data_IF_761025439492
#
_entry.id   IF_761025439492
#
_cell.length_a   1.000
_cell.length_b   1.000
_cell.length_c   1.000
_cell.angle_alpha   90.00
_cell.angle_beta   90.00
_cell.angle_gamma   90.00
#
_symmetry.space_group_name_H-M   'P 1'
#
loop_
_entity.id
_entity.type
_entity.pdbx_description
1 polymer ?
#
# COMPACT_ATOMS: atom_id res chain seq x y z
N UNK A 1 18.86 7.47 -36.20
CA UNK A 1 16.86 7.27 -36.23
C UNK A 1 16.29 7.71 -35.30
N UNK A 2 15.33 8.85 -35.18
CA UNK A 2 14.71 9.16 -34.71
C UNK A 2 13.16 8.56 -34.39
N UNK A 3 12.90 8.36 -33.71
CA UNK A 3 11.65 7.49 -33.27
C UNK A 3 10.70 8.64 -32.77
N UNK A 4 9.98 8.61 -33.62
CA UNK A 4 8.39 9.79 -33.91
C UNK A 4 7.54 8.98 -33.28
N UNK A 5 7.40 8.97 -31.92
CA UNK A 5 6.33 8.49 -31.17
C UNK A 5 4.60 9.02 -32.31
N UNK A 6 3.83 7.87 -32.43
CA UNK A 6 2.53 8.44 -32.81
C UNK A 6 1.67 9.53 -31.66
N UNK A 7 1.90 10.62 -32.03
CA UNK A 7 1.02 11.35 -31.00
C UNK A 7 -0.69 11.52 -31.02
N UNK A 8 -1.01 10.74 -30.22
CA UNK A 8 -2.58 9.89 -29.89
C UNK A 8 -2.63 11.85 -29.32
N UNK A 9 -3.84 12.40 -30.65
CA UNK A 9 -4.12 13.47 -30.19
C UNK A 9 -5.13 12.99 -29.06
N UNK A 10 -5.00 14.21 -28.23
CA UNK A 10 -5.76 13.88 -26.87
C UNK A 10 -7.15 14.08 -27.19
N UNK A 11 -8.54 13.65 -27.25
CA UNK A 11 -9.25 14.40 -27.69
C UNK A 11 -10.01 15.45 -26.16
N UNK A 12 -10.54 16.40 -27.33
CA UNK A 12 -10.90 18.10 -26.27
C UNK A 12 -11.65 17.46 -25.26
N UNK A 13 -11.10 18.47 -24.45
CA UNK A 13 -11.86 18.43 -23.28
C UNK A 13 -13.83 18.32 -23.36
N UNK A 14 -14.17 17.30 -22.67
CA UNK A 14 -15.09 16.75 -22.45
C UNK A 14 -15.99 17.90 -21.32
N UNK A 15 -17.52 17.69 -22.15
CA UNK A 15 -18.11 19.00 -21.62
C UNK A 15 -18.52 18.64 -20.43
N UNK A 16 -18.26 19.60 -19.44
CA UNK A 16 -18.07 19.65 -17.97
C UNK A 16 -18.69 18.76 -17.10
N UNK A 17 -20.20 19.09 -17.67
CA UNK A 17 -21.61 18.24 -17.37
C UNK A 17 -20.88 16.58 -17.44
N UNK A 18 -20.66 16.22 -18.31
CA UNK A 18 -20.27 14.94 -19.11
C UNK A 18 -19.53 14.20 -17.94
N UNK A 19 -18.36 15.35 -17.49
CA UNK A 19 -17.26 14.83 -16.87
C UNK A 19 -17.73 14.46 -15.20
N UNK A 20 -18.78 15.72 -14.88
CA UNK A 20 -19.59 15.98 -13.65
C UNK A 20 -20.14 14.27 -13.39
N UNK A 21 -20.76 13.85 -14.63
CA UNK A 21 -21.80 12.56 -14.69
C UNK A 21 -20.78 11.67 -14.61
N UNK A 22 -19.65 11.62 -15.20
CA UNK A 22 -18.87 10.21 -15.15
C UNK A 22 -18.32 9.91 -14.23
N UNK A 23 -17.45 11.25 -13.30
CA UNK A 23 -16.70 11.28 -11.99
C UNK A 23 -17.84 10.57 -10.90
N UNK A 24 -19.36 10.62 -11.10
CA UNK A 24 -20.25 10.26 -10.71
C UNK A 24 -20.79 9.15 -10.54
N UNK A 25 -20.83 8.35 -11.45
CA UNK A 25 -21.12 7.01 -11.97
C UNK A 25 -19.26 6.07 -11.61
N UNK A 26 -18.52 6.62 -11.63
CA UNK A 26 -17.04 5.87 -11.63
C UNK A 26 -16.81 5.34 -10.19
N UNK A 27 -17.58 7.05 -8.93
CA UNK A 27 -17.28 6.44 -7.96
C UNK A 27 -18.65 6.11 -6.96
N UNK A 28 -19.37 5.49 -7.86
CA UNK A 28 -20.62 4.77 -7.81
C UNK A 28 -19.95 3.14 -7.70
N UNK A 29 -19.42 2.81 -9.11
CA UNK A 29 -18.95 1.80 -9.42
C UNK A 29 -17.84 1.52 -8.61
N UNK A 30 -16.84 2.38 -7.69
CA UNK A 30 -15.92 1.75 -7.25
C UNK A 30 -16.07 1.58 -5.65
N UNK A 31 -17.07 2.24 -5.12
CA UNK A 31 -18.11 1.70 -4.12
C UNK A 31 -18.56 0.60 -3.90
N UNK A 32 -19.20 0.05 -4.89
CA UNK A 32 -19.99 -1.19 -4.97
C UNK A 32 -18.53 -2.45 -5.28
N UNK A 33 -17.88 -1.96 -5.99
CA UNK A 33 -16.26 -2.79 -5.83
C UNK A 33 -15.72 -3.20 -4.57
N UNK A 34 -15.38 -2.16 -4.22
CA UNK A 34 -14.53 -2.32 -2.79
C UNK A 34 -16.24 -2.96 -1.91
N UNK A 35 -17.17 -2.49 -1.39
CA UNK A 35 -18.20 -3.45 -0.93
C UNK A 35 -18.13 -4.80 -1.21
N UNK A 36 -18.31 -4.85 -2.70
CA UNK A 36 -18.24 -6.55 -3.03
C UNK A 36 -16.55 -7.52 -2.45
N UNK A 37 -15.92 -6.51 -2.06
CA UNK A 37 -14.54 -7.45 -1.41
C UNK A 37 -14.89 -7.10 0.31
N UNK A 38 -15.03 -6.49 0.57
CA UNK A 38 -15.52 -6.76 1.95
C UNK A 38 -16.37 -7.58 2.50
N UNK A 39 -17.23 -8.01 1.43
CA UNK A 39 -18.30 -9.53 1.25
C UNK A 39 -17.24 -10.73 0.88
N UNK A 40 -16.48 -10.38 0.16
CA UNK A 40 -15.72 -11.72 -0.36
C UNK A 40 -14.77 -12.34 0.61
N UNK A 41 -14.14 -11.01 1.59
CA UNK A 41 -13.33 -11.69 2.39
C UNK A 41 -13.79 -12.20 3.99
N UNK A 42 -15.11 -12.54 3.80
CA UNK A 42 -15.93 -13.56 4.49
C UNK A 42 -16.13 -14.99 4.24
N UNK A 43 -15.72 -15.03 2.93
CA UNK A 43 -15.98 -16.44 2.46
C UNK A 43 -14.70 -17.11 1.71
N UNK A 44 -13.40 -16.59 0.84
CA UNK A 44 -12.93 -17.06 -0.04
C UNK A 44 -10.92 -16.77 0.50
N UNK A 45 -10.88 -18.11 1.27
CA UNK A 45 -9.35 -18.35 1.32
C UNK A 45 -9.37 -19.69 0.54
N UNK A 46 -9.46 -19.19 -1.17
CA UNK A 46 -9.35 -20.06 -1.69
C UNK A 46 -9.53 -19.23 -3.61
N UNK A 47 -8.49 -19.40 -4.01
CA UNK A 47 -8.28 -19.42 -5.50
C UNK A 47 -9.36 -18.67 -5.96
N UNK A 48 -9.34 -17.62 -7.26
CA UNK A 48 -9.77 -17.95 -8.86
C UNK A 48 -8.71 -16.53 -9.75
N UNK A 49 -8.16 -16.67 -10.17
CA UNK A 49 -7.34 -16.23 -11.40
C UNK A 49 -8.28 -15.62 -12.32
N UNK A 50 -8.67 -14.84 -12.70
CA UNK A 50 -9.75 -14.21 -13.45
C UNK A 50 -8.83 -14.83 -15.12
N UNK A 51 -8.99 -15.77 -15.94
CA UNK A 51 -9.00 -15.88 -17.27
C UNK A 51 -9.62 -15.55 -18.60
N UNK A 52 -9.63 -14.18 -18.92
CA UNK A 52 -9.19 -13.99 -20.07
C UNK A 52 -9.34 -14.76 -21.39
N UNK A 53 -9.63 -15.12 -22.36
CA UNK A 53 -9.07 -15.93 -23.47
C UNK A 53 -7.80 -14.90 -24.87
N UNK A 54 -7.30 -15.43 -25.22
CA UNK A 54 -6.04 -15.11 -25.80
C UNK A 54 -5.96 -14.53 -27.03
N UNK A 55 -6.43 -13.61 -27.79
CA UNK A 55 -5.96 -12.64 -28.60
C UNK A 55 -4.06 -12.15 -28.87
N UNK A 56 -3.40 -12.97 -29.48
CA UNK A 56 -1.58 -12.94 -29.45
C UNK A 56 -0.95 -11.81 -30.04
N UNK A 57 -0.58 -10.88 -28.78
CA UNK A 57 0.41 -9.91 -29.27
C UNK A 57 1.08 -10.15 -27.88
N UNK A 58 2.33 -10.09 -27.90
CA UNK A 58 3.27 -10.23 -26.10
C UNK A 58 2.93 -9.05 -25.47
N UNK A 59 2.21 -8.66 -25.31
CA UNK A 59 1.83 -7.34 -24.71
C UNK A 59 1.94 -8.12 -23.03
N UNK A 60 3.12 -7.96 -22.93
CA UNK A 60 3.48 -8.47 -21.36
C UNK A 60 2.14 -7.92 -20.32
N UNK A 61 1.79 -9.05 -19.71
CA UNK A 61 0.25 -8.90 -18.83
C UNK A 61 0.67 -7.79 -17.81
N UNK A 62 -0.15 -6.66 -18.61
CA UNK A 62 0.45 -5.39 -17.66
C UNK A 62 -0.58 -5.39 -16.29
N UNK A 63 0.10 -4.97 -15.12
CA UNK A 63 0.00 -4.72 -14.12
C UNK A 63 -1.22 -3.92 -13.93
N UNK A 64 -2.79 -4.11 -12.82
CA UNK A 64 -3.40 -3.16 -12.92
C UNK A 64 -2.92 -2.19 -12.11
N UNK A 65 -1.98 -1.93 -11.75
CA UNK A 65 -0.74 -0.88 -11.13
C UNK A 65 -0.87 -0.27 -12.32
N UNK A 66 0.20 -0.87 -13.70
CA UNK A 66 0.80 -0.43 -14.82
C UNK A 66 -0.08 0.15 -15.40
N UNK A 67 -1.47 -0.02 -15.63
CA UNK A 67 -2.85 0.82 -16.31
C UNK A 67 -3.21 1.46 -15.95
N UNK A 68 -2.88 1.47 -14.05
CA UNK A 68 -4.13 2.53 -13.68
C UNK A 68 -2.76 3.95 -13.95
N UNK A 69 -1.32 3.31 -13.79
CA UNK A 69 -0.24 4.80 -14.28
C UNK A 69 -0.27 5.42 -15.35
N UNK A 70 -0.29 4.82 -16.31
CA UNK A 70 -0.65 4.89 -18.02
C UNK A 70 -2.20 5.62 -18.15
N UNK A 71 -2.96 5.31 -17.30
CA UNK A 71 -4.36 6.23 -17.70
C UNK A 71 -4.23 7.62 -17.03
N UNK A 72 -3.87 7.44 -15.71
CA UNK A 72 -3.50 8.87 -15.29
C UNK A 72 -2.74 9.94 -16.37
N UNK A 73 -1.50 9.35 -16.46
CA UNK A 73 -0.79 9.88 -16.90
C UNK A 73 -1.21 10.63 -18.43
N UNK A 74 -1.93 9.87 -19.32
CA UNK A 74 -2.73 10.27 -20.31
C UNK A 74 -3.55 11.38 -20.05
N UNK A 75 -4.70 11.22 -18.66
CA UNK A 75 -5.03 12.49 -18.41
C UNK A 75 -4.07 13.46 -18.05
N UNK A 76 -3.27 13.60 -17.53
CA UNK A 76 -1.92 14.62 -17.14
C UNK A 76 -1.37 15.36 -18.51
N UNK A 77 -1.19 14.38 -19.54
CA UNK A 77 -0.86 14.95 -20.15
C UNK A 77 -1.67 15.88 -21.16
N UNK A 78 -2.73 15.57 -20.73
CA UNK A 78 -3.89 16.29 -21.63
C UNK A 78 -4.37 17.92 -21.11
N UNK A 79 -3.57 18.26 -19.94
CA UNK A 79 -3.40 19.25 -19.24
C UNK A 79 -2.87 20.18 -19.18
N UNK A 80 -3.35 21.67 -19.18
CA UNK A 80 -2.11 22.70 -19.25
C UNK A 80 -1.06 22.49 -18.36
N UNK A 81 -0.10 22.81 -18.81
CA UNK A 81 1.44 22.74 -18.36
C UNK A 81 1.68 22.96 -16.73
N UNK A 82 1.03 24.64 -16.07
CA UNK A 82 1.07 24.53 -15.09
C UNK A 82 0.04 23.65 -13.88
N UNK A 83 -1.43 22.99 -14.41
CA UNK A 83 -2.04 22.24 -13.80
C UNK A 83 -1.58 20.78 -13.96
N UNK A 84 -0.59 20.30 -14.64
CA UNK A 84 0.05 19.64 -14.95
C UNK A 84 0.91 19.33 -13.43
N UNK A 85 1.43 20.55 -13.85
CA UNK A 85 2.97 20.35 -12.34
C UNK A 85 2.21 20.25 -11.56
N UNK A 86 1.19 21.04 -10.88
CA UNK A 86 0.28 20.72 -9.86
C UNK A 86 -0.65 19.59 -8.97
N UNK A 87 -0.94 18.66 -10.60
CA UNK A 87 -1.58 17.40 -10.47
C UNK A 87 -0.40 16.57 -10.06
N UNK A 88 1.01 16.70 -10.54
CA UNK A 88 1.99 15.82 -10.73
C UNK A 88 2.68 15.87 -8.86
N UNK A 89 2.81 17.65 -8.33
CA UNK A 89 2.98 17.70 -7.10
C UNK A 89 2.14 16.87 -5.88
N UNK A 90 0.67 17.06 -6.25
CA UNK A 90 0.07 16.74 -5.22
C UNK A 90 -0.26 14.72 -5.09
N UNK A 91 0.28 14.42 -6.39
CA UNK A 91 0.34 12.63 -6.86
C UNK A 91 1.33 12.31 -5.72
N UNK A 92 2.25 13.32 -5.71
CA UNK A 92 3.45 13.02 -4.91
C UNK A 92 3.15 13.35 -3.59
N UNK A 93 2.43 14.14 -3.25
CA UNK A 93 2.29 14.15 -1.77
C UNK A 93 1.61 13.11 -1.10
N UNK A 94 0.33 12.83 -1.69
CA UNK A 94 -0.66 11.78 -1.31
C UNK A 94 0.57 10.15 -1.26
N UNK A 95 1.52 9.81 -2.32
CA UNK A 95 1.81 8.93 -2.28
C UNK A 95 3.17 8.61 -0.70
N UNK A 96 3.61 10.26 -0.14
CA UNK A 96 4.68 10.34 0.63
C UNK A 96 3.72 9.89 2.18
N UNK A 97 2.59 10.80 2.10
CA UNK A 97 1.54 10.54 3.02
C UNK A 97 1.22 8.96 3.39
N UNK A 98 1.19 8.06 2.53
CA UNK A 98 0.68 6.74 2.58
C UNK A 98 2.36 6.28 2.81
N UNK A 99 3.23 6.12 1.98
CA UNK A 99 4.57 6.08 2.54
C UNK A 99 4.82 6.02 3.76
N UNK A 100 4.78 7.11 4.64
CA UNK A 100 5.43 7.62 6.01
C UNK A 100 4.15 6.81 6.99
N UNK A 101 2.83 6.36 6.47
CA UNK A 101 1.79 5.50 7.36
C UNK A 101 2.16 4.22 7.16
N UNK A 102 2.37 3.62 6.38
CA UNK A 102 3.02 2.12 6.18
C UNK A 102 4.23 1.97 7.02
N UNK A 103 5.17 3.00 7.31
CA UNK A 103 6.29 2.69 7.82
C UNK A 103 5.76 3.17 9.56
N UNK A 104 5.08 3.99 9.71
CA UNK A 104 4.70 4.24 10.99
C UNK A 104 3.86 2.89 11.84
N UNK A 105 2.86 2.02 11.00
CA UNK A 105 2.67 0.62 10.68
C UNK A 105 3.35 -0.33 11.35
N UNK A 106 4.26 -0.16 10.37
CA UNK A 106 5.51 -1.33 11.46
C UNK A 106 5.71 -0.87 12.19
N UNK A 107 6.64 -0.05 12.57
CA UNK A 107 7.39 0.37 13.72
C UNK A 107 6.06 0.14 15.04
N UNK A 108 5.20 0.70 14.31
CA UNK A 108 4.18 0.27 15.92
C UNK A 108 3.67 -1.31 16.10
N UNK A 109 3.96 -1.92 15.16
CA UNK A 109 3.95 -4.03 15.19
C UNK A 109 5.56 -4.14 15.99
N UNK A 110 6.47 -3.58 15.54
CA UNK A 110 7.80 -4.08 15.80
C UNK A 110 7.95 -3.72 17.30
N UNK A 111 7.24 -2.38 18.07
CA UNK A 111 7.03 -2.02 19.07
C UNK A 111 6.43 -3.49 20.42
N UNK A 112 5.50 -3.56 19.68
CA UNK A 112 4.73 -4.51 20.50
C UNK A 112 5.28 -5.76 20.64
N UNK A 113 6.02 -6.39 19.09
CA UNK A 113 6.78 -7.93 19.15
C UNK A 113 8.16 -7.58 20.18
N UNK A 114 8.37 -6.41 20.37
CA UNK A 114 9.64 -6.42 21.49
C UNK A 114 9.16 -6.27 22.76
N UNK A 115 7.85 -5.41 23.20
CA UNK A 115 7.03 -5.54 24.69
C UNK A 115 6.57 -6.77 25.27
N UNK A 116 6.76 -7.71 24.09
CA UNK A 116 5.88 -8.86 24.15
C UNK A 116 6.89 -9.91 24.50
N UNK A 117 8.32 -9.74 23.94
CA UNK A 117 9.46 -10.50 24.58
C UNK A 117 10.12 -9.63 25.69
N UNK A 118 9.88 -8.37 25.91
CA UNK A 118 10.00 -7.97 27.37
C UNK A 118 9.33 -8.12 28.36
N UNK A 119 8.36 -8.66 28.07
CA UNK A 119 7.03 -9.13 29.06
C UNK A 119 7.96 -10.25 29.17
N UNK A 120 7.70 -11.60 28.47
CA UNK A 120 8.16 -12.75 28.53
C UNK A 120 9.40 -12.93 29.37
N UNK A 121 10.48 -12.07 28.87
CA UNK A 121 11.99 -11.82 29.96
C UNK A 121 12.03 -11.69 31.15
N UNK A 122 10.69 -10.98 31.80
CA UNK A 122 10.51 -10.66 32.65
C UNK A 122 10.06 -11.60 33.85
N UNK A 123 8.57 -12.27 33.26
CA UNK A 123 7.83 -13.13 33.89
C UNK A 123 8.90 -13.98 33.73
N UNK A 124 9.75 -14.49 33.61
CA UNK A 124 10.86 -15.88 33.35
C UNK A 124 11.81 -15.19 34.38
N UNK A 125 12.40 -14.40 34.33
CA UNK A 125 12.98 -13.73 36.10
C UNK A 125 12.56 -13.74 37.08
N UNK A 126 10.98 -13.32 37.06
CA UNK A 126 9.92 -13.60 38.60
C UNK A 126 9.99 -14.76 38.85
N UNK A 127 10.07 -15.54 38.29
CA UNK A 127 9.59 -17.05 38.38
C UNK A 127 10.42 -17.71 38.75
N UNK A 128 12.17 -17.25 38.40
CA UNK A 128 13.39 -17.87 39.35
C UNK A 128 14.13 -17.33 40.73
N UNK A 129 12.91 -16.45 41.00
CA UNK A 129 13.63 -15.54 42.54
C UNK A 129 12.31 -16.56 43.31
N UNK A 130 12.74 -17.75 43.59
CA UNK A 130 12.13 -18.53 45.36
C UNK A 130 12.82 -18.09 46.36
N UNK A 131 12.23 -17.23 47.03
CA UNK A 131 12.59 -16.86 48.43
C UNK A 131 13.67 -16.75 49.39
N UNK A 132 14.12 -18.47 48.78
CA UNK A 132 14.71 -19.04 49.67
C UNK A 132 16.26 -19.03 48.95
N UNK A 133 17.06 -18.49 48.47
CA UNK A 133 18.39 -18.62 47.37
C UNK A 133 19.28 -17.54 48.14
N UNK A 134 19.54 -17.70 49.10
CA UNK A 134 20.46 -16.55 49.59
C UNK A 134 21.85 -16.64 49.21
N UNK A 135 22.33 -15.77 48.46
CA UNK A 135 24.20 -15.55 48.00
C UNK A 135 24.49 -15.31 49.25
N UNK A 136 25.42 -16.86 49.82
CA UNK A 136 26.40 -16.39 50.80
C UNK A 136 27.36 -16.41 50.03
N UNK A 137 28.27 -15.42 49.92
CA UNK A 137 30.09 -14.74 49.63
C UNK A 137 30.46 -15.26 50.94
N UNK A 138 31.33 -16.47 50.38
CA UNK A 138 31.98 -16.92 51.31
C UNK A 138 34.21 -16.07 50.85
N UNK A 139 34.11 -15.36 52.16
CA UNK A 139 35.48 -14.81 51.67
C UNK A 139 36.56 -15.66 52.73
N UNK A 140 37.74 -16.49 51.70
CA UNK A 140 38.65 -17.10 52.67
C UNK A 140 39.60 -16.19 52.60
N UNK A 141 40.30 -15.62 53.65
CA UNK A 141 41.21 -14.90 53.89
C UNK A 141 42.56 -16.14 53.66
N UNK A 142 43.36 -15.29 53.27
CA UNK A 142 44.66 -16.53 53.38
C UNK A 142 45.59 -15.81 54.03
N UNK A 143 46.11 -16.69 55.21
CA UNK A 143 47.08 -15.89 56.36
C UNK A 143 48.72 -16.47 55.85
#
# INVERSE_FOLDING_TARGET
MAFRRPSMKAKPLVNREELLQSIVRDRKLLNDYFQSLATKESVQKESSTITIAPQAVPMQQRDSYDLFFESACISIKSLPPKLAAEAKSRISQIITEFELRAISEQEAQQEKEKQHIAKTVRVSNEQAMDSSSGIVYEFQAYT
#
